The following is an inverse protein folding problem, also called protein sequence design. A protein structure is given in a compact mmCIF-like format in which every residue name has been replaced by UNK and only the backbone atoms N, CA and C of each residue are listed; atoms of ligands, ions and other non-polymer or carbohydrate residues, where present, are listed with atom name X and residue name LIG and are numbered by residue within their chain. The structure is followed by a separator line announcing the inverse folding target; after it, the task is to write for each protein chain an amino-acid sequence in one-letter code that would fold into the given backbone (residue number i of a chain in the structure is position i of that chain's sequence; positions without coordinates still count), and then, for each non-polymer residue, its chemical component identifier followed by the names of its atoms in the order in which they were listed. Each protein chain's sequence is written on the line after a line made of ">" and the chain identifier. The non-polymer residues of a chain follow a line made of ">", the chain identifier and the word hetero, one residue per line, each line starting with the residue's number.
data_IF_036456796145
#
_entry.id   IF_036456796145
#
_cell.length_a   1.000
_cell.length_b   1.000
_cell.length_c   1.000
_cell.angle_alpha   90.00
_cell.angle_beta   90.00
_cell.angle_gamma   90.00
#
_symmetry.space_group_name_H-M   'P 1'
#
loop_
_entity.id
_entity.type
_entity.pdbx_description
1 polymer ?
#
# COMPACT_ATOMS: atom_id res chain seq x y z
N UNK A 1 -20.13 -3.78 -2.32
CA UNK A 1 -19.25 -4.36 -3.25
C UNK A 1 -17.75 -3.96 -3.59
N UNK A 2 -16.79 -4.40 -3.20
CA UNK A 2 -15.61 -4.26 -3.56
C UNK A 2 -14.36 -5.82 -3.71
N UNK A 3 -14.84 -6.01 -4.78
CA UNK A 3 -13.36 -7.23 -5.34
C UNK A 3 -12.37 -6.79 -5.16
N UNK A 4 -11.26 -7.66 -5.85
CA UNK A 4 -9.73 -6.82 -5.37
C UNK A 4 -9.39 -6.01 -6.30
N UNK A 5 -8.69 -4.91 -6.17
CA UNK A 5 -8.36 -3.68 -6.91
C UNK A 5 -6.64 -4.71 -7.12
N UNK A 6 -6.35 -4.05 -8.50
CA UNK A 6 -5.40 -4.40 -9.24
C UNK A 6 -4.03 -2.92 -9.07
N UNK A 7 -2.65 -3.11 -8.99
CA UNK A 7 -1.79 -2.49 -8.30
C UNK A 7 -2.17 -0.42 -9.11
N UNK A 8 -2.35 -1.16 -10.71
CA UNK A 8 -2.81 0.51 -10.95
C UNK A 8 -4.35 0.83 -10.79
N UNK A 9 -4.88 0.26 -10.21
CA UNK A 9 -6.27 0.60 -9.48
C UNK A 9 -5.92 1.29 -8.27
N UNK A 10 -5.52 0.60 -7.03
CA UNK A 10 -5.01 0.86 -5.99
C UNK A 10 -3.93 2.35 -6.25
N UNK A 11 -3.11 2.59 -6.83
CA UNK A 11 -2.56 3.41 -7.43
C UNK A 11 -3.44 4.97 -7.49
N UNK A 12 -3.91 4.97 -8.68
CA UNK A 12 -4.88 5.83 -8.77
C UNK A 12 -6.34 6.10 -7.50
N UNK A 13 -6.60 5.44 -6.74
CA UNK A 13 -7.40 5.80 -5.25
C UNK A 13 -6.00 6.51 -4.33
N UNK A 14 -4.82 5.98 -4.02
CA UNK A 14 -3.86 6.53 -3.61
C UNK A 14 -3.06 7.90 -3.60
N UNK A 15 -3.23 8.16 -5.21
CA UNK A 15 -2.81 9.49 -5.91
C UNK A 15 -1.63 9.10 -5.65
N UNK A 16 -0.70 8.22 -6.34
CA UNK A 16 0.42 7.79 -6.43
C UNK A 16 0.71 6.93 -7.49
N UNK A 17 1.69 6.62 -8.08
CA UNK A 17 1.93 6.24 -9.35
C UNK A 17 2.20 3.94 -8.57
N UNK A 18 2.16 3.26 -9.95
CA UNK A 18 2.44 2.35 -9.61
C UNK A 18 3.68 1.55 -9.28
N UNK A 19 4.80 2.14 -9.48
CA UNK A 19 5.78 1.92 -9.47
C UNK A 19 6.55 2.39 -8.60
N UNK A 20 6.24 3.11 -7.58
CA UNK A 20 6.19 4.21 -6.46
C UNK A 20 5.44 2.59 -5.12
N UNK A 21 4.31 1.74 -5.09
CA UNK A 21 3.77 1.46 -4.62
C UNK A 21 4.66 -0.29 -4.65
N UNK A 22 5.26 -0.05 -5.32
CA UNK A 22 6.32 -1.16 -6.11
C UNK A 22 7.10 -1.25 -5.21
N UNK A 23 7.79 -0.29 -4.89
CA UNK A 23 9.03 0.53 -4.34
C UNK A 23 8.86 0.18 -2.80
N UNK A 24 8.31 0.79 -2.16
CA UNK A 24 7.35 0.72 -0.87
C UNK A 24 7.30 -1.00 -0.79
N UNK A 25 6.82 -1.88 -0.91
CA UNK A 25 6.71 -3.17 -0.88
C UNK A 25 7.70 -3.61 -0.56
N UNK A 26 8.78 -3.56 -1.69
CA UNK A 26 10.39 -3.53 -2.01
C UNK A 26 11.04 -3.18 -1.08
N UNK A 27 11.21 -2.16 -0.25
CA UNK A 27 11.47 -1.85 1.19
C UNK A 27 11.13 -1.71 2.43
N UNK A 28 9.93 -3.08 1.85
CA UNK A 28 9.15 -3.41 3.41
C UNK A 28 8.59 -2.12 4.19
N UNK A 29 8.65 -1.21 3.52
CA UNK A 29 7.45 -0.16 4.01
C UNK A 29 6.05 -0.60 4.29
N UNK A 30 5.82 -1.06 3.08
CA UNK A 30 4.01 -1.63 2.56
C UNK A 30 4.04 -3.20 3.47
N UNK A 31 3.25 -3.57 3.31
CA UNK A 31 3.05 -5.11 3.86
C UNK A 31 2.71 -5.83 2.40
N UNK A 32 3.63 -6.54 2.75
CA UNK A 32 3.33 -7.49 1.23
C UNK A 32 2.00 -8.48 0.68
N UNK A 33 1.42 -8.05 -0.32
CA UNK A 33 0.64 -7.63 -1.60
C UNK A 33 0.21 -8.96 -1.88
N UNK A 34 -1.30 -9.94 -1.80
CA UNK A 34 -1.54 -10.78 -2.12
C UNK A 34 -1.32 -10.96 -3.48
N UNK A 35 -0.73 -11.77 -4.32
CA UNK A 35 -0.46 -12.31 -6.00
C UNK A 35 -1.39 -13.66 -6.32
N UNK A 36 -1.70 -13.18 -7.40
CA UNK A 36 -2.80 -13.99 -8.25
C UNK A 36 -1.63 -14.25 -9.59
N UNK A 37 -2.39 -14.88 -10.16
CA UNK A 37 -1.64 -14.99 -12.00
C UNK A 37 -1.39 -13.99 -12.89
N UNK A 38 -2.17 -12.84 -12.61
CA UNK A 38 -2.00 -11.61 -13.02
C UNK A 38 -1.47 -10.46 -12.17
N UNK A 39 -1.12 -10.92 -11.22
CA UNK A 39 0.36 -9.64 -10.26
C UNK A 39 -0.41 -9.29 -9.03
N UNK A 40 -0.27 -8.52 -8.65
CA UNK A 40 -0.68 -7.81 -7.01
C UNK A 40 -1.95 -7.95 -7.01
N UNK A 41 -2.63 -7.89 -5.82
CA UNK A 41 -3.73 -7.74 -5.73
C UNK A 41 -4.21 -6.62 -4.45
N UNK A 42 -4.97 -5.49 -4.54
CA UNK A 42 -5.00 -4.90 -3.25
C UNK A 42 -6.48 -5.10 -2.39
N UNK A 43 -6.90 -5.36 -1.74
CA UNK A 43 -8.26 -5.09 -0.84
C UNK A 43 -8.42 -3.90 -0.62
N UNK A 44 -10.04 -3.47 -0.35
CA UNK A 44 -10.24 -2.42 -0.10
C UNK A 44 -9.30 -2.02 1.47
N UNK A 45 -9.27 -2.89 2.17
CA UNK A 45 -8.54 -2.94 3.75
C UNK A 45 -7.26 -2.48 2.99
N UNK A 46 -6.55 -2.87 2.32
CA UNK A 46 -5.15 -2.77 2.12
C UNK A 46 -4.87 -1.16 1.09
N UNK A 47 -5.74 -0.83 0.85
CA UNK A 47 -6.11 0.43 0.00
C UNK A 47 -5.92 1.73 1.50
N UNK A 48 -6.67 1.37 2.37
CA UNK A 48 -7.32 2.06 3.57
C UNK A 48 -5.63 2.23 4.58
N UNK A 49 -5.08 1.43 4.90
CA UNK A 49 -4.05 1.04 5.16
C UNK A 49 -2.87 1.84 4.44
N UNK A 50 -2.60 1.62 3.68
CA UNK A 50 -1.59 2.03 2.71
C UNK A 50 -1.45 3.95 3.03
N UNK A 51 -3.24 4.03 2.70
CA UNK A 51 -3.53 5.48 2.59
C UNK A 51 -3.30 5.88 4.36
N UNK A 52 -3.51 5.35 5.28
CA UNK A 52 -3.01 5.75 6.51
C UNK A 52 -1.77 5.81 7.20
N UNK A 53 -0.86 5.28 6.06
CA UNK A 53 0.63 5.21 6.17
C UNK A 53 0.73 6.41 5.81
N UNK A 54 0.30 7.30 4.97
CA UNK A 54 0.55 8.30 4.36
C UNK A 54 0.70 8.39 2.68
N UNK A 55 0.37 6.92 2.31
CA UNK A 55 0.92 6.86 0.96
C UNK A 55 -0.16 7.86 0.20
N UNK A 56 0.46 8.61 -0.75
CA UNK A 56 -0.39 9.50 -1.35
C UNK A 56 -0.34 11.08 -0.97
N UNK A 57 0.05 11.48 0.53
CA UNK A 57 -0.02 12.70 0.71
C UNK A 57 1.46 13.02 0.84
N UNK A 58 2.14 14.29 0.77
CA UNK A 58 3.30 15.01 0.65
C UNK A 58 2.91 16.26 1.43
N UNK A 59 4.32 16.49 1.98
CA UNK A 59 5.41 15.69 2.36
C UNK A 59 6.40 15.28 3.69
N UNK A 60 6.63 14.35 3.82
CA UNK A 60 7.96 13.98 4.27
C UNK A 60 8.43 12.77 5.40
N UNK A 61 7.19 12.19 5.83
CA UNK A 61 7.21 10.89 7.06
C UNK A 61 6.49 9.79 6.57
N UNK A 62 6.20 8.85 5.72
CA UNK A 62 5.42 8.14 5.45
C UNK A 62 6.18 7.08 6.85
N UNK A 63 5.31 6.61 7.89
CA UNK A 63 5.52 5.88 9.09
C UNK A 63 6.04 4.58 8.88
N UNK A 64 6.40 3.60 9.47
CA UNK A 64 6.69 2.31 9.08
C UNK A 64 5.38 1.69 9.29
N UNK A 65 5.19 0.40 8.52
CA UNK A 65 3.77 -0.43 9.13
C UNK A 65 3.67 -0.86 10.43
N UNK A 66 5.28 -0.71 10.98
CA UNK A 66 5.32 -1.26 12.36
C UNK A 66 5.32 -0.66 13.30
N UNK A 67 4.71 1.02 13.10
CA UNK A 67 4.59 1.84 13.98
C UNK A 67 3.07 2.46 13.80
N UNK A 68 2.61 1.63 12.72
CA UNK A 68 1.11 1.36 12.74
C UNK A 68 0.73 0.93 13.57
N UNK A 69 0.92 -0.47 13.58
CA UNK A 69 0.38 -1.80 13.94
C UNK A 69 0.67 -2.07 15.53
N UNK A 70 1.52 -0.84 15.93
CA UNK A 70 2.03 -0.88 17.50
C UNK A 70 2.71 -2.79 18.14
N UNK A 71 3.54 -2.64 17.43
CA UNK A 71 4.54 -4.31 17.75
C UNK A 71 5.87 -3.12 18.63
N UNK A 72 5.82 -3.10 19.70
CA UNK A 72 6.88 -3.15 21.16
C UNK A 72 8.21 -3.80 20.59
N UNK A 73 9.12 -3.93 20.77
CA UNK A 73 10.26 -5.20 20.82
C UNK A 73 10.05 -6.04 22.07
#
# INVERSE_FOLDING_TARGET
>A
MTGPYRISEAARQLGVTPQYLRILEWEGLAPPVRRDFNGRIYTAFDIALLRSMGVGNRPRRIKRAEEVLGGTP
#
